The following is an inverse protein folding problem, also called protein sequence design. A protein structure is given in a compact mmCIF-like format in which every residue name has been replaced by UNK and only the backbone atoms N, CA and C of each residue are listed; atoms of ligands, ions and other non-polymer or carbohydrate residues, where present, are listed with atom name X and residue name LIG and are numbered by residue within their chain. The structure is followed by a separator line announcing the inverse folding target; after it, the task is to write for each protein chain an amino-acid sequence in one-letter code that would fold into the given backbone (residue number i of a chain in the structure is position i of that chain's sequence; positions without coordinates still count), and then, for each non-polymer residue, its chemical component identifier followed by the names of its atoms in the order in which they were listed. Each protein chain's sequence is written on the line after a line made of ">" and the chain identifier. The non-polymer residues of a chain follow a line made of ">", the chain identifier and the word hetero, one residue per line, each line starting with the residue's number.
data_IF_207385989982
#
_entry.id   IF_207385989982
#
_cell.length_a   1.000
_cell.length_b   1.000
_cell.length_c   1.000
_cell.angle_alpha   90.00
_cell.angle_beta   90.00
_cell.angle_gamma   90.00
#
_symmetry.space_group_name_H-M   'P 1'
#
loop_
_entity.id
_entity.type
_entity.pdbx_description
1 polymer ?
#
# COMPACT_ATOMS: atom_id res chain seq x y z
N UNK A 1 2.19 6.77 -98.11
CA UNK A 1 2.36 5.79 -97.94
C UNK A 1 2.08 5.44 -96.55
N UNK A 2 1.22 4.55 -95.85
CA UNK A 2 0.50 3.81 -96.75
C UNK A 2 -1.03 3.52 -95.23
N UNK A 3 -1.78 3.34 -95.50
CA UNK A 3 -3.16 3.19 -96.54
C UNK A 3 -4.47 2.31 -95.91
N UNK A 4 -5.53 2.39 -95.90
CA UNK A 4 -7.05 1.78 -95.46
C UNK A 4 -7.19 1.59 -93.82
N UNK A 5 -7.74 1.56 -93.30
CA UNK A 5 -9.58 1.42 -93.29
C UNK A 5 -10.21 1.13 -91.81
N UNK A 6 -11.32 1.23 -91.64
CA UNK A 6 -12.94 0.82 -92.48
C UNK A 6 -13.97 2.14 -92.22
N UNK A 7 -15.49 1.96 -92.34
CA UNK A 7 -16.42 2.35 -91.54
C UNK A 7 -16.91 1.70 -90.54
N UNK A 8 -17.82 2.68 -89.55
CA UNK A 8 -19.55 2.61 -89.51
C UNK A 8 -19.95 3.18 -88.13
N UNK A 9 -21.05 3.88 -88.65
CA UNK A 9 -22.01 4.32 -87.16
C UNK A 9 -22.22 3.44 -86.55
N UNK A 10 -22.60 3.96 -84.97
CA UNK A 10 -23.59 3.94 -84.24
C UNK A 10 -23.40 4.58 -83.17
N UNK A 11 -24.73 4.92 -82.98
CA UNK A 11 -25.27 6.25 -82.02
C UNK A 11 -25.15 5.57 -80.39
N UNK A 12 -24.78 6.64 -79.15
CA UNK A 12 -25.42 6.13 -78.06
C UNK A 12 -24.71 7.43 -77.19
N UNK A 13 -26.02 8.13 -76.92
CA UNK A 13 -26.39 9.66 -76.06
C UNK A 13 -25.99 9.55 -74.83
N UNK A 14 -25.12 11.12 -74.96
CA UNK A 14 -25.17 11.40 -72.91
C UNK A 14 -25.38 10.92 -72.01
N UNK A 15 -23.95 11.10 -71.15
CA UNK A 15 -24.04 10.96 -69.41
C UNK A 15 -23.82 11.92 -68.91
N UNK A 16 -24.10 12.76 -68.15
CA UNK A 16 -24.16 13.51 -67.22
C UNK A 16 -22.55 13.87 -66.74
N UNK A 17 -21.72 14.58 -66.78
CA UNK A 17 -20.71 14.88 -65.53
C UNK A 17 -21.25 15.85 -64.60
N UNK A 18 -22.34 15.09 -63.83
CA UNK A 18 -22.50 15.48 -62.75
C UNK A 18 -21.48 15.56 -61.63
N UNK A 19 -20.92 16.59 -61.42
CA UNK A 19 -19.57 16.73 -60.24
C UNK A 19 -20.64 16.89 -58.80
N UNK A 20 -21.14 15.57 -58.28
CA UNK A 20 -21.74 15.00 -56.72
C UNK A 20 -20.71 15.90 -56.03
N UNK A 21 -20.81 16.44 -55.40
CA UNK A 21 -19.97 16.90 -54.02
C UNK A 21 -20.96 16.25 -52.50
N UNK A 22 -20.12 15.36 -52.30
CA UNK A 22 -20.77 14.59 -51.27
C UNK A 22 -20.64 14.78 -49.80
N UNK A 23 -21.25 16.34 -49.38
CA UNK A 23 -21.55 16.94 -48.07
C UNK A 23 -21.35 15.65 -47.02
N UNK A 24 -20.52 15.26 -46.38
CA UNK A 24 -20.12 14.20 -45.04
C UNK A 24 -20.73 14.84 -44.24
N UNK A 25 -22.13 14.56 -43.71
CA UNK A 25 -22.88 14.91 -42.53
C UNK A 25 -22.20 13.85 -41.80
N UNK A 26 -21.53 14.38 -40.64
CA UNK A 26 -20.85 14.28 -39.67
C UNK A 26 -21.91 14.20 -38.45
N UNK A 27 -23.08 12.65 -38.19
CA UNK A 27 -23.72 12.46 -37.18
C UNK A 27 -22.86 12.68 -35.73
N UNK A 28 -22.89 13.78 -35.07
CA UNK A 28 -22.97 13.70 -34.29
C UNK A 28 -23.47 13.05 -33.09
N UNK A 29 -23.41 11.72 -32.99
CA UNK A 29 -24.22 11.12 -31.80
C UNK A 29 -23.82 11.55 -30.27
N UNK A 30 -24.84 12.66 -29.58
CA UNK A 30 -24.67 12.53 -28.64
C UNK A 30 -25.02 11.60 -27.66
N UNK A 31 -24.33 10.56 -27.50
CA UNK A 31 -23.95 10.05 -26.31
C UNK A 31 -24.71 10.40 -25.27
N UNK A 32 -25.40 10.41 -24.90
CA UNK A 32 -26.06 10.86 -23.29
C UNK A 32 -24.77 10.65 -22.05
N UNK A 33 -24.13 11.68 -21.46
CA UNK A 33 -23.39 11.76 -20.75
C UNK A 33 -24.40 10.91 -19.37
N UNK A 34 -24.49 9.25 -19.79
CA UNK A 34 -24.77 8.69 -18.59
C UNK A 34 -24.29 8.60 -17.55
N UNK A 35 -25.12 9.52 -16.27
CA UNK A 35 -23.70 9.34 -15.58
C UNK A 35 -23.44 8.56 -14.85
N UNK A 36 -22.23 8.06 -14.78
CA UNK A 36 -21.51 7.21 -13.86
C UNK A 36 -21.39 8.10 -12.46
N UNK A 37 -22.86 7.93 -12.09
CA UNK A 37 -22.70 8.04 -10.59
C UNK A 37 -21.33 7.80 -10.11
N UNK A 38 -20.40 8.85 -9.44
CA UNK A 38 -19.97 8.40 -8.42
C UNK A 38 -20.01 7.13 -7.61
N UNK A 39 -19.92 5.96 -7.24
CA UNK A 39 -20.03 5.24 -6.18
C UNK A 39 -19.95 5.99 -5.09
N UNK A 40 -21.41 6.53 -4.43
CA UNK A 40 -21.33 7.30 -3.00
C UNK A 40 -20.35 6.43 -2.36
N UNK A 41 -19.67 6.96 -1.30
CA UNK A 41 -18.95 6.30 -0.62
C UNK A 41 -19.86 6.00 0.65
N UNK A 42 -20.30 4.88 0.64
CA UNK A 42 -21.11 3.79 1.27
C UNK A 42 -20.15 3.31 1.90
N UNK A 43 -19.88 3.94 3.62
CA UNK A 43 -18.70 3.39 4.32
C UNK A 43 -19.41 2.23 5.19
N UNK A 44 -21.09 1.91 4.86
CA UNK A 44 -21.27 0.44 5.60
C UNK A 44 -21.88 -0.05 4.51
N UNK A 45 -20.94 -1.37 4.44
CA UNK A 45 -21.36 -2.55 3.58
C UNK A 45 -21.72 -3.51 3.81
N UNK A 46 -23.36 -4.06 3.14
CA UNK A 46 -23.89 -5.45 3.91
C UNK A 46 -23.15 -6.25 4.22
N UNK A 47 -22.57 -6.85 3.23
CA UNK A 47 -21.39 -8.13 3.51
C UNK A 47 -20.29 -7.71 4.44
N UNK A 48 -19.57 -6.78 5.21
CA UNK A 48 -18.84 -6.59 6.29
C UNK A 48 -19.61 -6.90 7.11
N UNK A 49 -21.07 -6.90 8.10
CA UNK A 49 -21.58 -7.14 9.12
C UNK A 49 -21.05 -8.01 10.19
N UNK A 50 -20.49 -8.00 10.96
CA UNK A 50 -19.80 -9.03 11.99
C UNK A 50 -18.42 -9.28 11.59
N UNK A 51 -17.66 -9.07 10.14
CA UNK A 51 -16.97 -9.42 9.78
C UNK A 51 -15.42 -8.37 10.35
N UNK A 52 -14.53 -9.68 10.29
CA UNK A 52 -13.67 -8.71 11.47
C UNK A 52 -12.66 -7.49 10.67
N UNK A 53 -12.83 -7.30 9.96
CA UNK A 53 -12.21 -6.61 9.47
C UNK A 53 -12.83 -4.94 8.95
N UNK A 54 -14.62 -5.37 9.56
CA UNK A 54 -15.46 -4.06 9.38
C UNK A 54 -15.11 -2.52 9.79
N UNK A 55 -14.41 -2.20 10.77
CA UNK A 55 -14.02 -1.11 11.12
C UNK A 55 -12.45 -0.50 10.35
N UNK A 56 -12.03 -1.41 10.07
CA UNK A 56 -10.70 -1.18 9.27
C UNK A 56 -11.67 -0.45 7.83
N UNK A 57 -12.13 -1.16 7.21
CA UNK A 57 -12.76 -0.99 5.86
C UNK A 57 -13.88 0.27 6.16
N UNK A 58 -14.58 0.63 6.98
CA UNK A 58 -15.49 1.47 7.29
C UNK A 58 -14.66 2.95 7.50
N UNK A 59 -13.62 2.80 8.30
CA UNK A 59 -13.08 4.24 8.35
C UNK A 59 -12.29 4.75 7.12
N UNK A 60 -11.47 3.52 6.03
CA UNK A 60 -11.29 3.96 4.59
C UNK A 60 -11.76 4.24 3.73
N UNK A 61 -13.08 3.53 3.99
CA UNK A 61 -14.48 3.54 2.75
C UNK A 61 -14.49 5.28 3.49
N UNK A 62 -15.11 5.53 4.22
CA UNK A 62 -15.10 7.09 4.72
C UNK A 62 -14.56 8.42 4.16
N UNK A 63 -13.11 7.49 3.52
CA UNK A 63 -12.10 8.65 3.75
C UNK A 63 -11.47 8.15 2.02
N UNK A 64 -12.44 7.61 1.18
CA UNK A 64 -12.22 7.05 0.11
C UNK A 64 -10.88 6.32 -0.51
N UNK A 65 -10.75 5.62 0.67
CA UNK A 65 -9.39 4.71 0.32
C UNK A 65 -9.59 3.49 -0.11
N UNK A 66 -10.82 2.88 0.14
CA UNK A 66 -11.01 1.99 -0.15
C UNK A 66 -12.78 2.16 -0.80
N UNK A 67 -12.59 1.50 -1.83
CA UNK A 67 -14.36 1.25 -2.10
C UNK A 67 -15.21 0.34 -2.47
N UNK A 68 -16.49 -0.08 -2.46
CA UNK A 68 -17.39 -1.43 -2.88
C UNK A 68 -17.62 -1.23 -4.45
N UNK A 69 -18.12 -2.36 -4.70
CA UNK A 69 -18.70 -2.33 -6.13
C UNK A 69 -19.93 -1.79 -6.13
N UNK A 70 -20.49 -2.12 -7.51
CA UNK A 70 -21.48 -1.49 -7.89
C UNK A 70 -22.95 -1.92 -7.69
N UNK A 71 -22.78 -3.26 -7.14
CA UNK A 71 -24.17 -3.97 -6.27
C UNK A 71 -24.20 -3.53 -4.52
N UNK A 72 -23.33 -2.59 -3.92
CA UNK A 72 -23.21 -2.27 -2.81
C UNK A 72 -22.61 -2.94 -1.87
N UNK A 73 -21.79 -4.31 -2.52
CA UNK A 73 -21.07 -5.12 -1.57
C UNK A 73 -19.50 -4.33 -1.37
N UNK A 74 -18.58 -5.11 -0.35
CA UNK A 74 -16.90 -4.72 -0.48
C UNK A 74 -16.42 -5.98 -0.55
N UNK A 75 -17.32 -7.45 -0.42
CA UNK A 75 -16.45 -8.25 -0.45
C UNK A 75 -14.65 -8.53 0.16
N UNK A 76 -15.28 -8.42 1.45
CA UNK A 76 -13.82 -8.66 2.26
C UNK A 76 -12.81 -9.63 2.30
N UNK A 77 -13.60 -11.12 1.95
CA UNK A 77 -13.04 -12.21 1.50
C UNK A 77 -12.22 -12.64 0.47
N UNK A 78 -12.72 -11.50 -0.60
CA UNK A 78 -11.85 -11.53 -1.92
C UNK A 78 -10.77 -11.34 -2.31
N UNK A 79 -9.92 -12.01 -2.78
CA UNK A 79 -7.96 -11.59 -3.17
C UNK A 79 -7.97 -10.34 -3.61
N UNK A 80 -6.72 -9.90 -3.05
CA UNK A 80 -6.46 -8.43 -4.13
C UNK A 80 -5.79 -8.85 -5.24
N UNK A 81 -5.80 -8.47 -6.43
CA UNK A 81 -4.76 -8.37 -7.26
C UNK A 81 -3.63 -7.26 -7.10
N UNK A 82 -2.47 -7.42 -7.82
CA UNK A 82 -1.42 -6.63 -7.58
C UNK A 82 -1.86 -5.00 -7.68
N UNK A 83 -2.59 -5.14 -9.20
CA UNK A 83 -2.98 -3.89 -9.77
C UNK A 83 -3.78 -2.92 -8.74
N UNK A 84 -4.80 -3.80 -8.06
CA UNK A 84 -5.97 -3.17 -7.46
C UNK A 84 -5.31 -2.82 -5.64
N UNK A 85 -4.15 -3.37 -5.49
CA UNK A 85 -3.43 -3.67 -4.38
C UNK A 85 -2.26 -1.60 -4.53
N UNK A 86 -2.09 -1.96 -6.16
CA UNK A 86 -1.54 -0.60 -6.67
C UNK A 86 -2.52 0.64 -6.64
N UNK A 87 -3.71 0.70 -6.74
CA UNK A 87 -4.33 1.59 -6.83
C UNK A 87 -4.92 1.86 -5.17
N UNK A 88 -4.91 1.12 -4.31
CA UNK A 88 -5.25 1.53 -2.88
C UNK A 88 -4.10 2.01 -2.39
N UNK A 89 -2.55 1.23 -2.43
CA UNK A 89 -1.63 2.59 -2.03
C UNK A 89 -1.36 3.60 -2.35
N UNK A 90 -1.65 4.07 -3.64
CA UNK A 90 -1.73 5.17 -4.52
C UNK A 90 -3.03 6.08 -3.67
N UNK A 91 -4.19 5.49 -3.10
CA UNK A 91 -5.29 6.12 -2.62
C UNK A 91 -4.63 6.44 -0.86
N UNK A 92 -4.35 5.66 -0.45
CA UNK A 92 -3.71 5.91 0.40
C UNK A 92 -2.40 6.40 0.85
N UNK A 93 -1.80 6.68 0.26
CA UNK A 93 -0.05 7.66 0.29
C UNK A 93 0.14 8.52 -0.53
N UNK A 94 -0.70 8.97 -1.43
CA UNK A 94 -0.71 9.91 -2.69
C UNK A 94 -0.13 11.09 -1.68
N UNK A 95 1.17 11.14 -1.26
CA UNK A 95 1.69 12.31 -1.34
C UNK A 95 3.00 13.12 -2.18
N UNK A 96 3.39 13.93 -1.77
CA UNK A 96 3.70 14.90 -3.51
C UNK A 96 4.95 14.50 -3.92
N UNK A 97 4.31 14.26 -5.40
CA UNK A 97 5.65 13.34 -6.41
C UNK A 97 7.19 13.71 -6.80
N UNK A 98 7.83 12.97 -6.00
CA UNK A 98 9.17 13.32 -5.75
C UNK A 98 9.75 12.68 -6.77
N UNK A 99 9.19 11.98 -7.83
CA UNK A 99 10.01 11.33 -9.04
C UNK A 99 8.71 11.51 -10.66
N UNK A 100 9.67 11.81 -11.68
CA UNK A 100 8.77 12.28 -12.66
C UNK A 100 9.41 11.18 -13.79
N UNK A 101 8.63 10.26 -14.09
CA UNK A 101 8.87 9.48 -15.02
C UNK A 101 8.58 10.26 -16.50
N UNK A 102 9.40 9.93 -17.71
CA UNK A 102 8.70 10.56 -18.83
C UNK A 102 7.59 9.55 -19.76
N UNK A 103 6.61 10.22 -19.76
CA UNK A 103 5.38 8.51 -20.04
C UNK A 103 5.97 8.00 -20.60
N UNK A 104 5.73 7.02 -20.24
CA UNK A 104 6.30 5.39 -21.08
C UNK A 104 5.93 3.75 -20.23
N UNK A 105 5.55 2.82 -20.41
CA UNK A 105 5.10 1.95 -19.52
C UNK A 105 6.78 1.34 -18.94
N UNK A 106 6.29 1.17 -18.13
CA UNK A 106 7.88 0.71 -16.78
C UNK A 106 7.99 -0.65 -17.25
N UNK A 107 6.45 -1.40 -17.24
CA UNK A 107 6.15 -2.90 -18.07
C UNK A 107 6.01 -3.48 -18.77
N UNK A 108 6.26 -4.48 -19.36
CA UNK A 108 6.25 -5.18 -20.92
C UNK A 108 4.64 -5.80 -20.92
N UNK A 109 3.82 -5.76 -19.24
CA UNK A 109 2.55 -6.24 -19.61
C UNK A 109 1.68 -5.01 -18.48
N UNK A 110 1.85 -4.35 -18.94
CA UNK A 110 1.14 -3.34 -18.24
C UNK A 110 0.60 -1.59 -19.70
N UNK A 111 -0.22 -1.73 -20.63
CA UNK A 111 -0.51 -1.07 -21.45
C UNK A 111 -0.31 0.01 -20.67
N UNK A 112 -0.18 1.32 -21.77
CA UNK A 112 -0.12 2.76 -21.25
C UNK A 112 -1.80 3.61 -20.70
N UNK A 113 -2.94 2.45 -21.73
CA UNK A 113 -4.16 2.61 -21.64
C UNK A 113 -4.79 1.94 -20.70
N UNK A 114 -4.02 1.20 -19.43
CA UNK A 114 -4.25 -0.05 -18.75
C UNK A 114 -5.33 0.59 -17.64
N UNK A 115 -6.24 0.91 -16.94
CA UNK A 115 -6.98 1.60 -15.92
C UNK A 115 -5.54 1.73 -14.64
N UNK A 116 -5.28 1.14 -14.05
CA UNK A 116 -3.92 0.96 -13.13
C UNK A 116 -2.63 1.46 -13.73
N UNK A 117 -2.21 1.62 -14.55
CA UNK A 117 -0.85 2.44 -15.05
C UNK A 117 -0.77 3.33 -14.29
N UNK A 118 -1.18 3.93 -13.75
CA UNK A 118 -1.04 5.15 -13.21
C UNK A 118 -0.34 4.83 -11.53
N UNK A 119 -1.45 3.64 -11.26
CA UNK A 119 -1.10 3.78 -9.49
C UNK A 119 0.16 2.36 -9.73
N UNK A 120 0.08 1.64 -10.52
CA UNK A 120 1.27 0.74 -11.01
C UNK A 120 2.83 1.53 -10.84
N UNK A 121 2.94 2.62 -11.90
CA UNK A 121 3.71 3.96 -12.16
C UNK A 121 3.84 4.46 -10.54
N UNK A 122 2.91 5.11 -9.91
CA UNK A 122 3.03 5.93 -8.69
C UNK A 122 3.61 5.05 -7.63
N UNK A 123 2.93 3.56 -7.76
CA UNK A 123 3.42 2.79 -6.73
C UNK A 123 4.82 2.42 -6.51
N UNK A 124 5.00 2.27 -8.39
CA UNK A 124 7.12 1.68 -8.47
C UNK A 124 8.19 3.31 -7.95
N UNK A 125 7.34 4.20 -8.57
CA UNK A 125 8.01 5.62 -7.95
C UNK A 125 7.57 6.25 -6.65
N UNK A 126 7.00 5.67 -5.99
CA UNK A 126 6.90 5.56 -4.36
C UNK A 126 7.96 4.29 -3.84
N UNK A 127 8.42 3.51 -4.78
CA UNK A 127 8.94 2.32 -4.00
C UNK A 127 8.22 1.47 -3.14
N UNK A 128 6.77 1.91 -3.11
CA UNK A 128 5.69 0.67 -2.46
C UNK A 128 6.01 -0.92 -2.94
N UNK A 129 6.24 -0.57 -4.59
CA UNK A 129 5.95 -1.62 -4.74
C UNK A 129 7.03 -2.28 -6.43
N UNK A 130 7.38 -3.39 -6.57
CA UNK A 130 8.40 -3.55 -7.30
C UNK A 130 8.03 -4.67 -8.79
N UNK A 131 8.75 -4.89 -9.98
CA UNK A 131 8.52 -5.80 -10.56
C UNK A 131 9.06 -7.18 -10.31
N UNK A 132 8.68 -7.83 -11.10
CA UNK A 132 9.47 -9.15 -11.54
C UNK A 132 10.50 -9.42 -12.33
N UNK A 133 11.57 -10.29 -12.68
CA UNK A 133 12.29 -10.05 -13.51
C UNK A 133 11.84 -10.38 -14.61
N UNK A 134 12.64 -9.64 -16.07
CA UNK A 134 12.24 -9.98 -17.30
C UNK A 134 11.46 -8.40 -17.81
N UNK A 135 10.89 -7.56 -16.19
CA UNK A 135 10.14 -6.15 -16.93
C UNK A 135 8.83 -6.32 -16.63
N UNK A 136 8.40 -7.42 -16.03
CA UNK A 136 6.92 -7.56 -15.52
C UNK A 136 6.39 -7.51 -14.02
N UNK A 137 5.16 -6.51 -14.33
CA UNK A 137 4.20 -6.57 -13.04
C UNK A 137 3.43 -7.20 -12.44
N UNK A 138 3.06 -7.88 -13.73
CA UNK A 138 2.04 -9.32 -13.42
C UNK A 138 0.70 -8.51 -12.41
N UNK A 139 -0.11 -7.52 -13.03
CA UNK A 139 -0.74 -7.08 -12.29
C UNK A 139 -2.37 -7.71 -11.69
N UNK A 140 -2.69 -8.46 -12.78
CA UNK A 140 -3.69 -9.70 -12.08
C UNK A 140 -3.27 -10.83 -11.95
N UNK A 141 -1.86 -10.96 -11.11
CA UNK A 141 -1.57 -11.92 -9.95
C UNK A 141 -2.12 -11.34 -8.54
N UNK A 142 -2.50 -12.25 -7.30
CA UNK A 142 -3.00 -11.70 -6.18
C UNK A 142 -1.67 -11.62 -5.64
N UNK A 143 -1.92 -10.78 -4.82
CA UNK A 143 -0.77 -10.03 -3.81
C UNK A 143 -0.83 -10.98 -2.66
N UNK A 144 0.09 -12.01 -2.21
CA UNK A 144 0.07 -12.44 -0.85
C UNK A 144 0.13 -11.48 0.24
N UNK A 145 0.23 -11.98 1.69
CA UNK A 145 0.00 -11.15 2.96
C UNK A 145 1.69 -10.64 2.93
N UNK A 146 2.39 -11.42 3.51
CA UNK A 146 3.95 -11.31 2.97
C UNK A 146 4.24 -10.18 1.97
N UNK A 147 3.79 -10.39 0.43
CA UNK A 147 4.62 -9.16 0.18
C UNK A 147 3.49 -8.00 0.27
N UNK A 148 2.83 -8.09 0.58
CA UNK A 148 1.75 -6.61 0.79
C UNK A 148 2.25 -6.01 2.36
N UNK A 149 2.67 -6.87 3.57
CA UNK A 149 3.35 -6.04 4.12
C UNK A 149 4.73 -5.21 4.06
N UNK A 150 6.09 -6.59 3.28
CA UNK A 150 7.05 -5.97 2.71
C UNK A 150 6.50 -4.70 1.72
N UNK A 151 6.00 -4.52 1.05
CA UNK A 151 5.39 -3.09 0.22
C UNK A 151 5.36 -1.82 1.33
N UNK A 152 4.52 -2.14 2.65
CA UNK A 152 4.52 -1.22 3.21
C UNK A 152 5.46 -0.82 4.10
N UNK A 153 6.13 -2.14 4.65
CA UNK A 153 7.79 -1.32 5.15
C UNK A 153 8.64 -1.18 4.69
N UNK A 154 8.93 -1.13 3.45
CA UNK A 154 10.11 -0.41 2.68
C UNK A 154 10.05 0.73 2.26
N UNK A 155 8.68 1.68 2.16
CA UNK A 155 8.73 3.57 2.43
C UNK A 155 8.13 3.94 3.36
N UNK A 156 7.60 3.17 4.18
CA UNK A 156 7.01 3.91 5.34
C UNK A 156 8.11 4.41 5.99
N UNK A 157 9.04 5.35 6.59
CA UNK A 157 9.17 5.48 7.87
C UNK A 157 8.68 4.77 9.12
N UNK A 158 8.40 3.45 9.65
CA UNK A 158 7.59 2.76 10.36
C UNK A 158 8.15 3.64 12.18
N UNK A 159 7.62 4.12 12.60
CA UNK A 159 7.54 4.05 14.15
C UNK A 159 7.43 2.83 15.18
N UNK A 160 8.40 1.91 15.26
CA UNK A 160 8.42 0.93 16.03
C UNK A 160 7.57 1.36 17.36
N UNK A 161 7.20 0.45 17.73
CA UNK A 161 6.56 0.32 19.54
C UNK A 161 7.30 0.04 20.28
N UNK A 162 7.55 0.15 21.29
CA UNK A 162 8.72 -0.03 22.43
C UNK A 162 9.09 -1.93 22.42
N UNK A 163 10.04 -2.30 22.44
CA UNK A 163 9.97 -3.70 22.53
C UNK A 163 10.06 -4.05 23.66
N UNK A 164 8.84 -4.94 24.38
CA UNK A 164 8.89 -5.33 25.54
C UNK A 164 9.87 -6.90 25.86
N UNK A 165 11.15 -6.28 26.09
CA UNK A 165 12.05 -7.64 27.07
C UNK A 165 11.70 -7.32 28.47
N UNK A 166 11.62 -8.53 28.89
CA UNK A 166 11.06 -8.48 30.88
C UNK A 166 11.91 -7.21 31.29
N UNK A 167 12.08 -5.95 31.68
CA UNK A 167 12.49 -5.05 32.08
C UNK A 167 11.96 -5.55 33.51
N UNK A 168 13.05 -6.17 34.15
CA UNK A 168 12.21 -6.17 36.19
C UNK A 168 12.68 -4.54 35.91
N UNK A 169 11.90 -4.02 37.48
CA UNK A 169 12.04 -2.63 37.40
C UNK A 169 13.07 -2.34 38.49
N UNK A 170 14.31 -1.50 37.98
CA UNK A 170 15.23 -1.74 38.71
C UNK A 170 15.10 -0.46 40.06
N UNK A 171 14.88 -1.23 41.30
CA UNK A 171 14.56 -0.33 42.79
C UNK A 171 15.67 0.89 42.97
N UNK A 172 14.98 1.87 42.62
CA UNK A 172 15.67 3.21 42.94
C UNK A 172 16.32 3.19 44.07
N UNK A 173 17.32 3.35 44.57
CA UNK A 173 18.09 3.67 45.82
C UNK A 173 18.36 4.75 46.07
N UNK A 174 17.05 5.15 46.96
CA UNK A 174 17.21 6.63 47.45
C UNK A 174 19.03 7.57 48.05
N UNK A 175 19.50 8.31 47.19
CA UNK A 175 20.44 9.00 47.82
C UNK A 175 20.35 9.33 48.93
N UNK A 176 21.31 8.80 50.15
CA UNK A 176 21.72 9.59 51.50
C UNK A 176 22.50 10.84 51.07
N UNK A 177 22.21 12.13 51.09
CA UNK A 177 23.07 13.04 51.07
C UNK A 177 23.74 12.78 52.36
N UNK A 178 25.18 12.27 51.74
CA UNK A 178 26.52 12.80 52.68
C UNK A 178 26.93 14.45 53.21
N UNK A 179 26.78 14.96 53.91
CA UNK A 179 27.52 16.08 54.10
C UNK A 179 29.02 15.93 54.62
N UNK A 180 29.77 16.79 53.64
CA UNK A 180 31.70 16.76 53.89
C UNK A 180 32.06 18.21 54.58
N UNK A 181 32.63 18.97 54.87
CA UNK A 181 33.07 19.92 55.30
C UNK A 181 34.69 19.81 55.05
N UNK A 182 35.60 20.87 54.57
CA UNK A 182 36.64 20.76 53.61
C UNK A 182 37.63 20.61 54.60
N UNK A 183 38.79 20.57 53.80
CA UNK A 183 40.12 20.63 53.75
C UNK A 183 41.19 20.67 52.74
N UNK A 184 42.08 21.52 52.17
CA UNK A 184 42.83 21.40 50.81
C UNK A 184 43.52 20.48 50.49
N UNK A 185 43.91 20.46 49.15
CA UNK A 185 44.98 20.46 48.40
C UNK A 185 44.77 20.45 46.99
N UNK A 186 46.00 21.72 46.65
CA UNK A 186 45.55 22.15 45.32
C UNK A 186 46.20 20.66 44.22
N UNK A 187 45.51 21.23 43.27
CA UNK A 187 45.55 20.40 41.82
C UNK A 187 45.06 21.18 40.99
N UNK A 188 45.86 21.13 39.82
CA UNK A 188 44.69 22.29 38.78
C UNK A 188 43.72 21.29 37.62
N UNK A 189 42.93 22.04 37.38
CA UNK A 189 41.51 21.58 36.64
C UNK A 189 41.65 21.71 35.92
N UNK A 190 41.60 19.94 35.10
CA UNK A 190 41.65 19.57 33.90
C UNK A 190 40.24 19.62 33.23
N UNK A 191 39.94 20.53 32.13
CA UNK A 191 38.69 20.92 31.76
C UNK A 191 37.70 19.31 31.71
N UNK A 192 36.49 18.99 32.29
CA UNK A 192 35.85 17.97 31.43
C UNK A 192 35.21 18.37 30.78
N UNK A 193 35.85 17.51 28.91
CA UNK A 193 35.37 17.19 27.97
C UNK A 193 34.12 16.53 28.26
N UNK A 194 32.71 16.66 28.48
CA UNK A 194 31.62 16.56 28.58
C UNK A 194 31.13 16.01 27.33
N UNK A 195 31.67 14.41 27.27
CA UNK A 195 31.29 13.82 25.72
C UNK A 195 29.46 13.40 25.76
N UNK A 196 29.02 14.13 24.83
CA UNK A 196 27.83 14.38 24.43
C UNK A 196 27.53 12.76 24.24
N UNK A 197 27.11 11.74 24.83
CA UNK A 197 27.07 10.56 25.07
C UNK A 197 25.95 10.30 24.31
N UNK A 198 25.92 10.43 22.59
CA UNK A 198 25.44 9.60 21.53
C UNK A 198 25.14 8.57 22.20
N UNK A 199 23.76 8.47 22.58
CA UNK A 199 22.71 7.52 22.47
C UNK A 199 22.75 6.30 21.86
N UNK A 200 23.51 5.56 21.86
CA UNK A 200 23.63 4.29 20.92
C UNK A 200 22.16 3.51 21.16
N UNK A 201 21.06 3.48 20.44
CA UNK A 201 20.18 2.40 20.36
C UNK A 201 20.31 1.59 21.04
N UNK A 202 20.08 0.60 22.13
CA UNK A 202 20.12 -0.51 22.43
C UNK A 202 20.13 -1.68 21.55
N UNK A 203 21.06 -2.40 21.37
CA UNK A 203 20.97 -3.72 20.16
C UNK A 203 18.87 -4.35 19.99
N UNK A 204 18.76 -3.98 18.94
CA UNK A 204 17.57 -4.44 18.86
C UNK A 204 17.72 -6.03 18.70
N UNK A 205 16.95 -7.02 19.36
CA UNK A 205 16.85 -8.34 19.11
C UNK A 205 16.78 -8.40 17.25
N UNK A 206 17.68 -9.66 16.95
CA UNK A 206 17.36 -10.10 15.57
C UNK A 206 16.20 -10.01 15.00
N UNK A 207 15.67 -9.65 13.61
CA UNK A 207 14.53 -9.62 13.00
C UNK A 207 13.95 -11.10 13.29
N UNK A 208 14.70 -12.34 12.69
CA UNK A 208 14.33 -13.59 13.10
C UNK A 208 13.96 -14.14 14.19
N UNK A 209 14.65 -13.62 15.46
CA UNK A 209 14.09 -13.69 16.63
C UNK A 209 13.04 -13.17 16.91
N UNK A 210 12.63 -11.99 15.94
CA UNK A 210 11.07 -11.45 16.44
C UNK A 210 10.19 -12.57 15.78
N UNK A 211 10.31 -12.45 14.24
CA UNK A 211 9.51 -13.45 14.15
C UNK A 211 9.02 -14.68 14.39
N UNK A 212 10.18 -15.23 14.96
CA UNK A 212 9.78 -16.40 15.96
C UNK A 212 9.56 -16.78 16.99
N UNK A 213 9.60 -15.72 17.57
CA UNK A 213 8.69 -15.53 19.26
C UNK A 213 7.37 -14.71 18.80
N UNK A 214 6.99 -14.55 17.94
CA UNK A 214 5.49 -13.90 17.47
C UNK A 214 4.89 -14.80 16.77
N UNK A 215 5.65 -15.71 15.71
CA UNK A 215 4.50 -16.09 14.94
C UNK A 215 4.83 -17.83 14.86
N UNK A 216 3.76 -18.67 15.06
CA UNK A 216 3.83 -20.21 14.85
C UNK A 216 4.43 -20.76 13.45
N UNK A 217 4.05 -19.97 12.12
CA UNK A 217 4.53 -20.16 11.03
C UNK A 217 5.66 -19.49 10.07
N UNK A 218 6.57 -19.10 11.55
CA UNK A 218 7.49 -18.15 10.93
C UNK A 218 8.64 -19.06 10.09
N UNK A 219 8.80 -20.26 10.14
CA UNK A 219 9.81 -20.99 9.21
C UNK A 219 8.99 -20.85 7.53
N UNK A 220 7.56 -20.42 7.94
CA UNK A 220 6.92 -20.01 6.23
C UNK A 220 7.47 -18.88 5.39
N UNK A 221 7.37 -17.98 6.55
CA UNK A 221 8.40 -16.23 6.29
C UNK A 221 9.36 -16.86 5.22
N UNK A 222 9.58 -15.99 3.79
CA UNK A 222 10.68 -16.32 3.03
C UNK A 222 11.84 -15.37 3.53
N UNK A 223 12.59 -15.73 3.56
CA UNK A 223 14.20 -15.02 4.05
C UNK A 223 14.43 -13.39 3.89
N UNK A 224 13.79 -13.31 2.48
CA UNK A 224 13.76 -11.82 1.51
C UNK A 224 12.99 -10.64 3.00
N UNK A 225 11.73 -11.16 3.63
CA UNK A 225 10.66 -10.72 4.04
C UNK A 225 11.15 -10.75 5.32
N UNK A 226 11.87 -11.53 6.14
CA UNK A 226 12.17 -11.52 7.61
C UNK A 226 12.04 -10.26 8.89
N UNK A 227 13.63 -9.24 7.97
CA UNK A 227 12.82 -7.93 8.48
C UNK A 227 12.40 -7.35 8.24
N UNK A 228 11.39 -7.14 7.33
CA UNK A 228 10.39 -6.27 6.74
C UNK A 228 9.59 -6.76 7.71
N UNK A 229 8.98 -8.34 8.18
CA UNK A 229 7.35 -8.10 9.05
C UNK A 229 8.49 -8.14 10.24
N UNK A 230 9.47 -8.46 11.07
CA UNK A 230 9.77 -8.12 12.22
C UNK A 230 9.34 -6.75 12.20
N UNK A 231 9.69 -5.64 11.35
CA UNK A 231 9.58 -4.42 11.42
C UNK A 231 8.14 -4.37 11.54
N UNK A 232 7.54 -4.87 10.87
CA UNK A 232 5.83 -4.51 10.58
C UNK A 232 5.16 -4.83 12.15
N UNK A 233 6.02 -6.23 12.59
CA UNK A 233 5.28 -6.48 13.74
C UNK A 233 5.49 -5.75 14.90
N UNK A 234 6.83 -5.43 15.34
CA UNK A 234 7.40 -4.40 15.70
C UNK A 234 6.45 -2.75 15.83
N UNK A 235 6.07 -2.20 14.41
CA UNK A 235 5.28 -0.67 14.84
C UNK A 235 3.79 -1.38 14.31
N UNK A 236 3.06 -2.27 14.78
CA UNK A 236 1.75 -2.96 15.28
C UNK A 236 0.80 -2.75 14.12
N UNK A 237 1.82 -2.87 12.64
CA UNK A 237 1.00 -2.86 10.80
C UNK A 237 0.52 -4.22 10.85
N UNK A 238 0.78 -5.16 11.22
CA UNK A 238 0.11 -6.72 11.15
C UNK A 238 -0.92 -6.62 12.00
N UNK A 239 -2.21 -7.66 10.72
CA UNK A 239 -3.40 -8.07 11.53
C UNK A 239 -3.10 -9.17 11.34
N UNK A 240 -3.49 -10.00 12.40
CA UNK A 240 -3.82 -11.67 12.25
C UNK A 240 -4.88 -11.89 12.51
N UNK A 241 -6.04 -12.45 11.49
CA UNK A 241 -7.40 -12.88 12.33
C UNK A 241 -7.69 -14.78 11.36
N UNK A 242 -8.15 -15.37 12.57
CA UNK A 242 -8.84 -15.42 13.69
C UNK A 242 -7.60 -15.43 14.74
N UNK A 243 -5.98 -16.05 14.71
CA UNK A 243 -5.41 -16.10 15.92
C UNK A 243 -4.47 -15.33 15.27
N UNK A 244 -3.89 -14.16 15.82
CA UNK A 244 -2.40 -12.82 16.67
C UNK A 244 -1.75 -13.76 15.87
N UNK A 245 -1.15 -15.30 15.95
CA UNK A 245 0.47 -16.03 16.34
C UNK A 245 0.25 -16.61 14.99
N UNK A 246 -0.69 -16.53 13.65
CA UNK A 246 -0.70 -17.24 12.67
C UNK A 246 -0.34 -16.07 11.31
N UNK A 247 1.00 -16.08 10.89
CA UNK A 247 0.65 -14.51 9.54
C UNK A 247 0.34 -15.63 8.58
N UNK A 248 0.27 -16.97 8.72
CA UNK A 248 -0.04 -17.16 6.68
C UNK A 248 0.91 -16.60 5.49
N UNK A 249 1.99 -16.34 5.68
CA UNK A 249 2.92 -15.03 4.62
C UNK A 249 2.94 -15.62 3.19
N UNK A 250 2.48 -17.19 2.54
CA UNK A 250 1.87 -17.27 1.63
C UNK A 250 0.96 -17.30 1.00
N UNK A 251 -0.21 -16.89 1.90
CA UNK A 251 -1.55 -16.38 1.64
C UNK A 251 -2.24 -15.42 0.69
N UNK A 252 -2.82 -15.35 -0.06
CA UNK A 252 -3.05 -14.16 -0.75
C UNK A 252 -4.05 -13.71 0.27
N UNK A 253 -3.74 -12.11 -0.02
CA UNK A 253 -4.38 -11.51 1.17
C UNK A 253 -5.31 -11.25 0.21
N UNK A 254 -6.45 -10.74 0.93
CA UNK A 254 -7.83 -10.60 0.79
C UNK A 254 -8.17 -8.94 1.37
N UNK A 255 -9.26 -8.39 0.71
CA UNK A 255 -9.63 -7.53 0.83
C UNK A 255 -9.62 -6.78 2.28
N UNK A 256 -10.24 -7.33 3.23
CA UNK A 256 -10.12 -7.26 4.46
C UNK A 256 -9.01 -7.10 5.20
N UNK A 257 -7.97 -8.02 4.05
CA UNK A 257 -6.62 -8.19 5.42
C UNK A 257 -5.75 -6.39 4.69
N UNK A 258 -6.06 -6.15 3.32
CA UNK A 258 -5.31 -4.70 2.85
C UNK A 258 -6.00 -3.87 3.39
N UNK A 259 -7.16 -4.18 3.77
CA UNK A 259 -7.98 -2.67 4.27
C UNK A 259 -7.27 -2.73 5.72
N UNK A 260 -7.12 -3.70 6.79
CA UNK A 260 -6.25 -3.75 7.53
C UNK A 260 -4.94 -3.11 8.06
N UNK A 261 -4.44 -3.74 6.88
CA UNK A 261 -2.65 -3.23 6.70
C UNK A 261 -2.52 -1.88 6.99
N UNK A 262 -3.70 -1.19 5.79
CA UNK A 262 -3.31 0.54 5.29
C UNK A 262 -3.85 0.83 6.47
N UNK A 263 -4.84 0.34 7.20
CA UNK A 263 -5.46 1.17 8.26
C UNK A 263 -4.42 1.28 9.33
N UNK A 264 -3.49 0.51 9.86
CA UNK A 264 -2.56 0.32 10.52
C UNK A 264 -1.72 0.89 10.27
N UNK A 265 -0.94 1.42 8.93
CA UNK A 265 0.03 2.13 8.60
C UNK A 265 -0.34 3.49 8.47
N UNK A 266 -1.47 3.93 8.38
CA UNK A 266 -2.16 5.11 8.22
C UNK A 266 -1.97 5.40 9.87
N UNK A 267 -2.37 4.57 10.80
CA UNK A 267 -2.48 4.87 12.09
C UNK A 267 -0.41 4.86 12.68
N UNK A 268 0.13 4.03 12.44
CA UNK A 268 1.50 4.43 12.52
C UNK A 268 2.08 6.07 11.99
N UNK A 269 1.86 6.53 10.75
CA UNK A 269 2.14 7.61 10.48
C UNK A 269 1.24 8.86 11.05
N UNK A 270 0.59 8.61 12.00
CA UNK A 270 -0.45 9.69 12.51
C UNK A 270 -1.28 10.29 11.55
N UNK A 271 -1.98 9.38 10.25
CA UNK A 271 -3.03 9.99 9.46
C UNK A 271 -4.12 9.56 9.94
N UNK A 272 -4.23 8.30 10.79
CA UNK A 272 -5.87 7.90 11.57
C UNK A 272 -5.69 7.96 12.69
N UNK A 273 -6.53 7.87 13.74
CA UNK A 273 -6.87 7.31 14.93
C UNK A 273 -6.60 6.12 15.38
N UNK A 274 -6.05 5.55 16.46
CA UNK A 274 -5.45 4.02 16.85
C UNK A 274 -7.39 3.76 17.27
N UNK A 275 -7.41 2.42 16.71
CA UNK A 275 -8.54 1.58 16.93
C UNK A 275 -8.78 1.19 18.47
N UNK A 276 -9.72 1.60 18.85
CA UNK A 276 -10.58 1.78 20.29
C UNK A 276 -10.49 0.19 20.70
N UNK A 277 -9.66 0.04 21.85
CA UNK A 277 -9.78 -1.03 22.70
C UNK A 277 -11.07 -1.90 22.92
N UNK A 278 -11.85 -0.94 22.71
CA UNK A 278 -13.31 -1.87 23.30
C UNK A 278 -14.10 -2.70 21.60
N UNK A 279 -13.13 -1.96 20.66
CA UNK A 279 -13.56 -3.06 19.03
C UNK A 279 -13.18 -4.33 19.27
N UNK A 280 -13.81 -5.32 18.97
CA UNK A 280 -12.65 -6.75 19.04
C UNK A 280 -12.18 -6.63 17.74
N UNK A 281 -12.27 -5.83 17.12
CA UNK A 281 -10.96 -5.97 15.80
C UNK A 281 -9.37 -5.42 16.10
N UNK A 282 -9.28 -5.02 17.27
CA UNK A 282 -8.32 -4.55 18.01
C UNK A 282 -7.43 -5.37 18.32
N UNK A 283 -8.37 -6.65 18.87
CA UNK A 283 -7.57 -7.79 19.12
C UNK A 283 -6.56 -8.57 18.20
N UNK A 284 -6.80 -8.21 16.79
CA UNK A 284 -6.10 -8.91 15.78
C UNK A 284 -5.13 -8.34 15.97
N UNK A 285 -4.50 -6.55 16.59
CA UNK A 285 -3.46 -6.38 15.69
C UNK A 285 -2.25 -6.75 16.61
N UNK A 286 -1.32 -6.91 16.12
CA UNK A 286 -0.41 -7.71 16.42
C UNK A 286 0.84 -6.62 17.30
N UNK A 287 1.49 -7.35 17.92
CA UNK A 287 2.91 -6.01 18.51
C UNK A 287 1.72 -5.03 19.59
N UNK A 288 0.88 -4.50 19.58
CA UNK A 288 -0.05 -3.94 20.21
C UNK A 288 -0.27 -4.31 21.54
N UNK A 289 0.83 -3.23 22.84
CA UNK A 289 0.50 -3.56 24.00
C UNK A 289 -0.91 -3.31 24.42
N UNK A 290 -1.96 -4.36 25.18
CA UNK A 290 -2.61 -4.10 25.29
C UNK A 290 -2.04 -3.92 26.95
N UNK A 291 -2.25 -2.61 27.46
CA UNK A 291 -2.69 -1.65 28.79
C UNK A 291 -3.70 -2.64 29.17
N UNK A 292 -3.83 -3.60 30.17
CA UNK A 292 -5.11 -4.16 31.13
C UNK A 292 -4.75 -3.33 32.42
#
# INVERSE_FOLDING_TARGET
>A
MFNLSYWSLASASLLFTGLATAAVVRFVVSVPKAAIAAPDPTANFPDTQDHWAQPFIEALAERNIVTGYLDGTYRPNRPVNRDEFAAVLRQAFNQNQERRIASGSVYKDVPAGYWAAPAIEEAYEAGFMHGYPGGYFKPQQPVSRVEALVSLTQNLNLKQSPPQGNAQPAKSQTAKKLFFFPLAMTSLMQPIMATKATMKSAPQPPASTVVTNYYADAEKIPQYAVDDVATATQAALVVNYPNTRILNPNKNATRGDIAAFIYQALVNQGRLEPLQSTRPASNYIVGRSIKR
#
